data_IF_041524487505
#
_entry.id   IF_041524487505
#
_cell.length_a   1.000
_cell.length_b   1.000
_cell.length_c   1.000
_cell.angle_alpha   90.00
_cell.angle_beta   90.00
_cell.angle_gamma   90.00
#
_symmetry.space_group_name_H-M   'P 1'
#
loop_
_entity.id
_entity.type
_entity.pdbx_description
1 polymer ?
#
# COMPACT_ATOMS: atom_id res chain seq x y z
N UNK A 1 -5.01 -17.45 -27.45
CA UNK A 1 -4.95 -17.98 -28.91
C UNK A 1 -5.25 -16.99 -30.20
N UNK A 2 -6.46 -16.30 -29.78
CA UNK A 2 -6.85 -15.56 -30.74
C UNK A 2 -5.77 -14.69 -31.65
N UNK A 3 -4.81 -14.34 -30.84
CA UNK A 3 -3.41 -13.00 -31.27
C UNK A 3 -2.69 -14.02 -32.41
N UNK A 4 -2.23 -15.15 -32.01
CA UNK A 4 -1.15 -16.10 -32.94
C UNK A 4 -1.68 -16.43 -33.85
N UNK A 5 -3.00 -16.64 -34.36
CA UNK A 5 -3.72 -17.13 -35.48
C UNK A 5 -3.56 -16.03 -36.63
N UNK A 6 -2.89 -14.93 -36.64
CA UNK A 6 -2.23 -13.57 -37.12
C UNK A 6 -1.10 -13.96 -37.82
N UNK A 7 -0.16 -14.79 -37.03
CA UNK A 7 1.09 -14.76 -36.92
C UNK A 7 1.49 -16.06 -38.02
N UNK A 8 0.73 -17.29 -37.34
CA UNK A 8 1.08 -18.67 -37.43
C UNK A 8 -0.10 -19.60 -37.99
N UNK A 9 -0.15 -20.44 -39.24
CA UNK A 9 -0.84 -21.58 -39.45
C UNK A 9 -0.58 -23.02 -38.64
N UNK A 10 -2.00 -23.07 -37.92
CA UNK A 10 -1.76 -24.10 -36.73
C UNK A 10 -2.36 -25.44 -37.26
N UNK A 11 -1.53 -26.68 -37.16
CA UNK A 11 -2.20 -28.02 -37.73
C UNK A 11 -2.94 -28.49 -36.58
N UNK A 12 -4.04 -29.31 -37.22
CA UNK A 12 -4.46 -30.12 -35.95
C UNK A 12 -3.74 -30.30 -35.04
N UNK A 13 -3.99 -30.40 -33.63
CA UNK A 13 -3.24 -31.11 -32.66
C UNK A 13 -3.24 -32.48 -32.76
N UNK A 14 -1.89 -32.99 -32.74
CA UNK A 14 -1.39 -34.40 -32.36
C UNK A 14 -0.87 -34.80 -31.01
N UNK A 15 -1.34 -35.76 -30.80
CA UNK A 15 -0.44 -36.53 -29.43
C UNK A 15 -0.25 -35.43 -28.28
N UNK A 16 -1.58 -34.66 -28.14
CA UNK A 16 -1.16 -33.76 -26.86
C UNK A 16 -0.55 -32.56 -27.31
N UNK A 17 -0.09 -32.40 -28.46
CA UNK A 17 0.57 -31.20 -28.72
C UNK A 17 0.11 -30.32 -30.10
N UNK A 18 0.57 -29.32 -30.36
CA UNK A 18 0.07 -28.12 -31.05
C UNK A 18 1.66 -27.63 -32.09
N UNK A 19 1.18 -27.59 -33.43
CA UNK A 19 2.26 -27.12 -34.22
C UNK A 19 2.01 -25.96 -35.02
N UNK A 20 2.52 -25.09 -34.93
CA UNK A 20 2.44 -24.45 -36.18
C UNK A 20 3.20 -23.40 -37.04
N UNK A 21 3.37 -23.45 -38.09
CA UNK A 21 4.35 -22.93 -39.25
C UNK A 21 3.83 -20.92 -39.23
N UNK A 22 5.50 -20.90 -39.10
CA UNK A 22 4.93 -18.84 -39.07
C UNK A 22 5.00 -18.33 -40.42
N UNK A 23 3.94 -17.54 -40.60
CA UNK A 23 3.66 -16.73 -41.89
C UNK A 23 4.91 -16.11 -42.46
N UNK A 24 5.48 -15.52 -41.69
CA UNK A 24 6.55 -14.23 -42.12
C UNK A 24 7.75 -15.14 -42.39
N UNK A 25 8.39 -16.38 -41.81
CA UNK A 25 9.50 -17.08 -41.73
C UNK A 25 9.55 -18.41 -42.37
N UNK A 26 8.60 -18.95 -42.66
CA UNK A 26 8.05 -20.76 -43.01
C UNK A 26 8.65 -21.57 -41.89
N UNK A 27 9.43 -21.30 -40.41
CA UNK A 27 10.18 -21.43 -39.43
C UNK A 27 8.43 -22.48 -38.93
N UNK A 28 8.54 -23.91 -38.52
CA UNK A 28 7.52 -24.64 -37.72
C UNK A 28 8.03 -24.57 -36.26
N UNK A 29 6.91 -24.28 -35.42
CA UNK A 29 7.73 -24.71 -34.01
C UNK A 29 6.20 -25.33 -33.38
N UNK A 30 6.84 -25.77 -32.34
CA UNK A 30 5.62 -27.09 -31.70
C UNK A 30 5.33 -26.80 -30.50
N UNK A 31 4.42 -26.45 -29.66
CA UNK A 31 4.26 -26.58 -28.18
C UNK A 31 3.31 -27.61 -27.76
N UNK A 32 2.90 -27.87 -25.80
CA UNK A 32 1.94 -28.69 -25.39
C UNK A 32 0.55 -28.21 -25.65
N UNK A 33 -0.51 -29.18 -26.02
CA UNK A 33 -2.08 -27.98 -26.38
C UNK A 33 -2.25 -27.05 -25.36
N UNK A 34 -2.72 -25.90 -24.89
CA UNK A 34 -3.09 -25.15 -24.42
C UNK A 34 -2.12 -24.41 -23.79
N UNK A 35 -0.45 -24.65 -24.00
CA UNK A 35 0.49 -23.51 -24.04
C UNK A 35 0.90 -23.05 -25.05
N UNK A 36 1.08 -21.33 -25.53
CA UNK A 36 1.92 -20.98 -26.49
C UNK A 36 2.99 -20.35 -26.48
N UNK A 37 4.16 -20.81 -25.37
CA UNK A 37 5.38 -19.77 -24.99
C UNK A 37 6.30 -20.07 -25.92
N UNK A 38 6.18 -21.17 -26.75
CA UNK A 38 7.16 -20.96 -27.89
C UNK A 38 6.65 -20.30 -29.24
N UNK A 39 5.65 -20.08 -29.50
CA UNK A 39 5.40 -19.28 -30.95
C UNK A 39 5.39 -17.68 -30.52
N UNK A 40 5.20 -17.45 -28.66
CA UNK A 40 5.37 -15.75 -28.46
C UNK A 40 7.30 -15.58 -28.19
N UNK A 41 7.85 -16.45 -27.87
CA UNK A 41 9.13 -16.50 -27.98
C UNK A 41 9.86 -16.28 -29.22
N UNK A 42 9.36 -16.97 -30.15
CA UNK A 42 9.74 -17.15 -31.94
C UNK A 42 9.23 -15.49 -32.51
N UNK A 43 8.22 -15.32 -32.08
CA UNK A 43 8.02 -13.72 -32.60
C UNK A 43 8.75 -12.24 -32.13
N UNK A 44 8.65 -12.52 -30.75
CA UNK A 44 9.59 -11.25 -29.93
C UNK A 44 11.10 -11.81 -30.01
N UNK A 45 11.61 -12.91 -30.63
CA UNK A 45 13.48 -12.81 -31.04
C UNK A 45 13.35 -12.67 -32.44
N UNK A 46 12.39 -13.20 -33.79
CA UNK A 46 12.65 -13.64 -35.22
C UNK A 46 11.69 -11.52 -35.73
N UNK A 47 10.63 -11.76 -34.84
CA UNK A 47 9.33 -10.88 -35.56
C UNK A 47 9.27 -9.75 -34.81
N UNK A 48 10.18 -9.30 -34.00
CA UNK A 48 9.97 -8.12 -33.40
C UNK A 48 9.14 -7.16 -32.97
N UNK A 49 9.24 -6.51 -34.50
CA UNK A 49 8.70 -4.75 -34.93
C UNK A 49 6.85 -5.44 -34.90
N UNK A 50 7.04 -6.50 -35.98
CA UNK A 50 5.20 -7.57 -35.98
C UNK A 50 4.75 -7.80 -34.51
N UNK A 51 5.65 -7.93 -33.86
CA UNK A 51 4.60 -8.63 -32.29
C UNK A 51 4.56 -7.44 -31.76
N UNK A 52 4.98 -6.59 -31.98
CA UNK A 52 5.57 -5.08 -30.66
C UNK A 52 3.96 -4.22 -31.46
N UNK A 53 3.97 -4.38 -32.77
CA UNK A 53 2.97 -3.30 -33.69
C UNK A 53 1.59 -4.13 -33.31
N UNK A 54 1.10 -5.22 -33.51
CA UNK A 54 0.19 -5.90 -33.12
C UNK A 54 -0.43 -6.11 -32.01
N UNK A 55 0.68 -6.25 -30.52
CA UNK A 55 -0.28 -6.41 -29.26
C UNK A 55 -0.19 -4.61 -28.62
N UNK A 56 0.67 -3.58 -29.93
CA UNK A 56 -0.40 -2.26 -29.67
C UNK A 56 -1.52 -2.11 -29.83
N UNK A 57 -2.07 -2.84 -31.10
CA UNK A 57 -3.44 -2.83 -31.23
C UNK A 57 -4.38 -3.21 -30.94
N UNK A 58 -4.32 -4.12 -29.73
CA UNK A 58 -5.52 -5.09 -29.08
C UNK A 58 -5.03 -4.41 -27.33
N UNK A 59 -5.64 -3.45 -27.22
CA UNK A 59 -5.54 -3.05 -25.83
C UNK A 59 -4.72 -2.91 -24.86
N UNK A 60 -4.81 -1.04 -24.62
CA UNK A 60 -3.87 -0.78 -23.28
C UNK A 60 -2.81 -1.22 -22.68
N UNK A 61 -1.64 -0.22 -23.03
CA UNK A 61 -0.30 -0.04 -22.11
C UNK A 61 -0.42 -1.50 -20.93
N UNK A 62 1.32 -2.11 -21.77
CA UNK A 62 2.39 -2.15 -21.00
C UNK A 62 3.97 -2.06 -21.74
N UNK A 63 4.87 -1.41 -21.23
CA UNK A 63 5.72 -1.82 -20.56
C UNK A 63 6.77 -2.44 -21.76
N UNK A 64 8.00 -1.12 -21.67
CA UNK A 64 9.14 -2.01 -22.05
C UNK A 64 10.44 -2.22 -21.32
N UNK A 65 10.74 -3.90 -21.72
CA UNK A 65 11.79 -4.09 -20.42
C UNK A 65 12.84 -3.48 -21.38
N UNK A 66 13.89 -2.48 -20.37
CA UNK A 66 15.43 -2.29 -20.43
C UNK A 66 15.97 -2.90 -19.46
N UNK A 67 17.12 -3.75 -19.07
CA UNK A 67 18.13 -3.87 -17.98
C UNK A 67 18.42 -2.37 -18.23
N UNK A 68 18.60 -1.41 -16.94
CA UNK A 68 18.97 -1.14 -16.22
C UNK A 68 17.85 -0.24 -14.94
N UNK A 69 18.30 0.50 -13.92
CA UNK A 69 17.88 0.94 -13.31
C UNK A 69 17.20 -0.09 -11.44
N UNK A 70 17.85 0.30 -11.34
CA UNK A 70 17.89 -0.36 -9.55
C UNK A 70 15.87 0.20 -8.47
N UNK A 71 15.46 0.23 -9.82
CA UNK A 71 14.09 1.13 -8.80
C UNK A 71 12.55 0.84 -8.95
N UNK A 72 12.50 -0.92 -8.60
CA UNK A 72 11.12 -1.70 -8.27
C UNK A 72 11.32 -2.06 -7.12
N UNK A 73 12.42 -2.12 -6.31
CA UNK A 73 12.80 -3.31 -4.70
C UNK A 73 12.50 -2.38 -3.82
N UNK A 74 12.62 -0.73 -3.95
CA UNK A 74 12.06 0.25 -2.98
C UNK A 74 10.91 0.31 -2.67
N UNK A 75 10.10 0.04 -3.81
CA UNK A 75 8.64 0.53 -3.67
C UNK A 75 8.08 -0.96 -2.96
N UNK A 76 8.10 -1.79 -3.00
CA UNK A 76 7.41 -3.59 -2.49
C UNK A 76 8.29 -3.16 -0.95
N UNK A 77 9.20 -3.03 -0.38
CA UNK A 77 9.58 -3.53 0.65
C UNK A 77 9.05 -2.03 1.32
N UNK A 78 8.56 -0.67 0.71
CA UNK A 78 7.77 0.10 1.84
C UNK A 78 6.27 0.00 1.53
N UNK A 79 5.77 -0.86 0.93
CA UNK A 79 4.55 -1.34 0.63
C UNK A 79 4.53 -2.08 1.23
N UNK A 80 5.40 -3.39 2.19
CA UNK A 80 5.34 -4.48 2.71
C UNK A 80 5.51 -3.70 4.12
N UNK A 81 6.12 -2.73 4.81
CA UNK A 81 6.22 -1.79 5.80
C UNK A 81 5.37 -1.25 5.97
N UNK A 82 4.20 -0.90 5.33
CA UNK A 82 3.64 0.21 5.32
C UNK A 82 1.94 -0.66 5.93
N UNK A 83 2.07 -1.98 5.20
CA UNK A 83 1.25 -2.80 5.54
C UNK A 83 1.73 -3.18 7.06
N UNK A 84 2.53 -3.03 7.14
CA UNK A 84 3.41 -4.14 8.44
C UNK A 84 2.52 -3.27 9.44
N UNK A 85 3.27 -1.91 9.27
CA UNK A 85 2.07 -0.35 10.01
C UNK A 85 0.74 -0.37 10.45
N UNK A 86 0.20 -0.24 9.59
CA UNK A 86 -1.35 -0.10 9.45
C UNK A 86 -2.36 -1.29 9.84
N UNK A 87 -2.16 -2.20 8.92
CA UNK A 87 -2.73 -3.30 9.21
C UNK A 87 -2.80 -3.99 9.92
N UNK A 88 -1.51 -4.46 10.84
CA UNK A 88 -1.05 -5.11 11.35
C UNK A 88 -0.50 -4.72 12.80
N UNK A 89 -0.12 -3.66 12.67
CA UNK A 89 0.33 -3.23 14.49
C UNK A 89 -0.81 -1.88 14.68
N UNK A 90 -1.12 -0.86 13.68
CA UNK A 90 -2.63 0.02 14.06
C UNK A 90 -3.57 -1.09 14.84
N UNK A 91 -4.39 -1.74 13.24
CA UNK A 91 -5.47 -2.43 13.57
C UNK A 91 -5.42 -3.53 14.34
N UNK A 92 -4.63 -4.38 14.33
CA UNK A 92 -4.60 -5.20 15.46
C UNK A 92 -4.08 -4.67 16.90
N UNK A 93 -4.17 -3.66 17.17
CA UNK A 93 -3.16 -3.16 18.49
C UNK A 93 -1.78 -4.19 18.88
N UNK A 94 -1.06 -4.52 18.00
CA UNK A 94 0.22 -4.90 18.55
C UNK A 94 1.26 -3.68 18.82
N UNK A 95 2.17 -4.58 19.45
CA UNK A 95 3.40 -3.59 19.73
C UNK A 95 4.40 -3.58 18.55
N UNK A 96 5.03 -2.47 18.49
CA UNK A 96 5.88 -2.05 17.36
C UNK A 96 7.41 -3.18 17.40
N UNK A 97 7.53 -3.62 18.34
CA UNK A 97 8.68 -4.63 18.52
C UNK A 97 7.88 -5.96 18.12
N UNK A 98 6.72 -6.21 17.28
CA UNK A 98 6.34 -7.62 16.57
C UNK A 98 7.27 -7.42 15.28
N UNK A 99 7.39 -5.85 14.65
CA UNK A 99 8.37 -6.44 13.16
C UNK A 99 10.14 -6.75 13.46
N UNK A 100 10.22 -6.99 14.74
CA UNK A 100 11.91 -7.59 15.08
C UNK A 100 11.69 -8.68 15.77
N UNK A 101 10.50 -9.47 16.10
CA UNK A 101 10.56 -10.78 16.20
C UNK A 101 11.12 -11.51 15.17
N UNK A 102 11.66 -12.56 15.91
CA UNK A 102 12.52 -13.75 15.04
C UNK A 102 11.56 -14.74 13.90
N UNK A 103 10.19 -15.02 15.32
CA UNK A 103 8.93 -15.94 14.66
C UNK A 103 8.75 -14.87 13.29
N UNK A 104 8.16 -13.99 13.98
CA UNK A 104 7.39 -12.86 12.53
C UNK A 104 8.07 -12.70 11.16
N UNK A 105 9.28 -12.81 11.24
CA UNK A 105 10.46 -12.47 10.52
C UNK A 105 10.83 -13.84 9.61
N UNK A 106 10.19 -14.70 10.11
CA UNK A 106 10.67 -16.13 9.31
C UNK A 106 9.41 -16.66 8.62
N UNK A 107 8.20 -16.04 9.23
CA UNK A 107 7.15 -16.25 8.50
C UNK A 107 7.02 -15.43 7.48
N UNK A 108 7.07 -14.09 7.59
CA UNK A 108 7.65 -13.36 6.82
C UNK A 108 8.14 -13.54 5.28
N UNK A 109 9.66 -13.68 5.69
CA UNK A 109 10.58 -14.99 4.75
C UNK A 109 9.87 -15.69 3.77
N UNK A 110 9.16 -16.17 4.14
CA UNK A 110 7.94 -17.27 3.32
C UNK A 110 7.08 -16.59 2.35
N UNK A 111 6.36 -15.58 3.07
CA UNK A 111 4.85 -15.17 2.23
C UNK A 111 5.85 -14.41 1.26
N UNK A 112 7.34 -12.93 1.49
CA UNK A 112 7.84 -12.76 1.23
C UNK A 112 8.96 -12.53 1.15
N UNK A 113 9.51 -13.64 0.02
CA UNK A 113 11.20 -13.66 -0.12
C UNK A 113 12.16 -12.68 -0.05
N UNK A 114 11.69 -11.65 -0.97
CA UNK A 114 12.66 -10.59 -1.24
C UNK A 114 12.19 -9.31 -0.11
N UNK A 115 11.50 -9.22 0.51
CA UNK A 115 11.27 -8.47 1.69
C UNK A 115 12.41 -8.35 2.67
N UNK A 116 12.86 -6.70 2.65
CA UNK A 116 14.19 -6.54 3.92
C UNK A 116 13.50 -6.39 5.53
N UNK A 117 13.83 -6.96 6.19
CA UNK A 117 13.02 -6.50 7.16
C UNK A 117 13.69 -5.16 8.09
N UNK A 118 12.26 -3.92 8.13
CA UNK A 118 12.75 -2.64 8.69
C UNK A 118 13.08 -3.21 9.90
N UNK A 119 14.29 -2.03 10.67
CA UNK A 119 14.51 -1.78 12.08
C UNK A 119 13.26 -1.17 12.68
N UNK A 120 12.80 -1.38 13.97
CA UNK A 120 11.94 -1.28 14.75
C UNK A 120 12.05 0.30 15.08
N UNK A 121 13.43 0.79 14.48
CA UNK A 121 13.78 2.23 15.27
C UNK A 121 13.21 3.08 13.72
N UNK A 122 12.99 2.48 12.64
CA UNK A 122 12.21 3.17 11.44
C UNK A 122 10.95 3.06 11.25
N UNK A 123 10.07 2.21 12.00
CA UNK A 123 8.77 1.97 12.01
C UNK A 123 8.84 3.50 13.15
N UNK A 124 9.55 3.49 14.14
CA UNK A 124 8.56 4.39 15.31
C UNK A 124 9.18 5.71 14.72
N UNK A 125 10.44 5.65 14.34
CA UNK A 125 11.02 7.46 13.81
C UNK A 125 10.28 7.73 12.38
N UNK A 126 10.25 7.31 11.42
CA UNK A 126 9.97 7.30 10.63
C UNK A 126 8.50 7.19 9.85
N UNK A 127 8.01 6.18 9.92
CA UNK A 127 6.47 5.58 9.24
C UNK A 127 5.61 6.15 10.46
N UNK A 128 5.26 5.67 11.61
CA UNK A 128 5.03 6.26 12.40
C UNK A 128 4.27 7.67 12.23
N UNK A 129 5.54 8.90 12.89
CA UNK A 129 5.16 9.98 12.09
C UNK A 129 4.40 10.23 10.91
N UNK A 130 4.99 9.55 9.63
CA UNK A 130 4.04 10.05 8.58
C UNK A 130 2.57 9.39 8.36
N UNK A 131 2.93 8.54 9.17
CA UNK A 131 1.24 8.02 9.50
C UNK A 131 0.40 8.78 10.08
N UNK A 132 0.83 9.36 11.52
CA UNK A 132 0.09 10.39 12.24
C UNK A 132 -0.20 11.41 11.36
N UNK A 133 0.84 12.03 10.71
CA UNK A 133 0.63 13.39 10.07
C UNK A 133 -0.15 13.51 8.57
N UNK A 134 -0.65 12.24 7.73
CA UNK A 134 -1.34 11.90 7.45
C UNK A 134 -2.63 11.72 7.59
N UNK A 135 -2.71 11.16 9.32
CA UNK A 135 -4.40 11.18 9.71
C UNK A 135 -4.56 12.29 10.14
N UNK A 136 -3.58 12.98 10.48
CA UNK A 136 -3.79 14.39 10.79
C UNK A 136 -4.61 15.74 9.76
N UNK A 137 -3.88 15.45 8.95
CA UNK A 137 -4.33 16.26 7.12
C UNK A 137 -5.72 15.28 7.06
N UNK A 138 -5.90 14.46 6.77
CA UNK A 138 -7.66 13.78 6.85
C UNK A 138 -8.43 14.78 7.64
N UNK A 139 -8.04 14.47 9.30
CA UNK A 139 -9.10 14.90 10.26
C UNK A 139 -9.26 16.36 10.10
N UNK A 140 -8.09 17.23 9.72
CA UNK A 140 -8.65 18.75 8.97
C UNK A 140 -9.14 18.72 7.95
N UNK A 141 -9.12 18.20 7.09
CA UNK A 141 -9.96 18.10 5.52
C UNK A 141 -11.54 17.62 5.92
N UNK A 142 -11.64 16.73 7.21
CA UNK A 142 -12.49 16.42 7.53
C UNK A 142 -13.30 17.63 8.72
N UNK A 143 -12.67 18.20 8.98
CA UNK A 143 -13.02 19.19 9.88
C UNK A 143 -13.36 20.41 9.05
N UNK A 144 -13.07 21.22 7.90
CA UNK A 144 -13.31 22.19 7.48
C UNK A 144 -14.38 21.93 6.70
N UNK A 145 -14.85 20.55 6.79
CA UNK A 145 -16.50 21.02 6.13
C UNK A 145 -17.57 20.94 7.29
N UNK A 146 -16.95 21.06 8.25
CA UNK A 146 -17.57 20.75 9.41
C UNK A 146 -18.07 21.90 9.97
N UNK A 147 -19.58 22.35 10.07
CA UNK A 147 -20.26 23.51 10.49
C UNK A 147 -20.43 23.73 12.25
N UNK A 148 -20.55 22.79 12.89
CA UNK A 148 -20.68 22.64 14.26
C UNK A 148 -19.37 21.70 14.73
N UNK A 149 -18.71 21.71 15.41
CA UNK A 149 -18.06 20.78 16.58
C UNK A 149 -17.90 21.00 17.82
N UNK A 150 -18.59 20.25 18.56
CA UNK A 150 -18.41 20.07 20.10
C UNK A 150 -17.02 18.98 20.46
N UNK A 151 -16.40 19.74 21.59
CA UNK A 151 -15.08 18.86 22.09
C UNK A 151 -15.66 18.65 23.41
N UNK A 152 -14.79 17.11 23.76
CA UNK A 152 -15.21 16.54 25.20
C UNK A 152 -13.92 16.30 25.13
N UNK A 153 -13.20 16.74 26.56
CA UNK A 153 -12.02 17.07 27.10
C UNK A 153 -11.64 15.73 27.93
N UNK A 154 -10.82 14.53 28.03
CA UNK A 154 -10.38 14.03 29.12
C UNK A 154 -9.61 13.62 29.57
N UNK A 155 -9.48 13.95 30.94
CA UNK A 155 -8.01 14.01 31.49
C UNK A 155 -7.81 13.11 32.84
N UNK A 156 -6.69 12.45 32.68
CA UNK A 156 -6.59 11.42 33.87
C UNK A 156 -5.33 11.51 34.19
N UNK A 157 -4.50 10.86 35.35
CA UNK A 157 -3.31 10.60 35.90
C UNK A 157 -2.87 8.91 35.60
N UNK A 158 -1.98 8.34 34.94
CA UNK A 158 -1.72 7.15 35.09
C UNK A 158 -1.59 6.77 36.87
N UNK A 159 -1.32 5.34 37.01
CA UNK A 159 -0.98 5.01 38.43
C UNK A 159 0.56 5.27 38.55
N UNK A 160 1.57 5.72 37.84
CA UNK A 160 2.77 6.49 37.37
C UNK A 160 2.80 7.97 37.87
N UNK A 161 1.51 8.40 38.20
CA UNK A 161 1.57 9.77 38.38
C UNK A 161 1.75 10.47 37.23
N UNK A 162 1.52 9.77 35.86
CA UNK A 162 1.57 10.30 34.26
C UNK A 162 0.16 10.83 34.11
N UNK A 163 -0.31 12.15 33.91
CA UNK A 163 -1.03 13.04 33.46
C UNK A 163 -1.44 13.37 31.98
N UNK A 164 -2.42 12.85 31.69
CA UNK A 164 -2.48 12.75 30.51
C UNK A 164 -4.31 13.28 29.84
N UNK A 165 -4.08 14.40 28.43
CA UNK A 165 -5.18 14.68 28.08
C UNK A 165 -5.59 14.34 26.94
N UNK A 166 -7.17 13.80 26.41
CA UNK A 166 -7.68 13.45 24.99
C UNK A 166 -8.75 14.44 24.84
N UNK A 167 -8.54 15.38 23.82
CA UNK A 167 -9.69 15.86 22.86
C UNK A 167 -10.21 15.42 22.11
N UNK A 168 -11.76 14.82 22.05
CA UNK A 168 -12.16 14.45 21.12
C UNK A 168 -13.69 15.19 20.46
N UNK A 169 -13.68 15.47 19.23
CA UNK A 169 -14.49 16.16 18.27
C UNK A 169 -15.63 15.36 18.12
N UNK A 170 -16.65 16.00 18.05
CA UNK A 170 -18.02 15.39 17.85
C UNK A 170 -18.65 16.41 17.11
N UNK A 171 -19.72 15.64 15.74
CA UNK A 171 -19.98 16.46 14.80
C UNK A 171 -21.10 15.92 14.22
N UNK A 172 -21.87 16.40 13.41
CA UNK A 172 -23.00 15.90 12.42
C UNK A 172 -22.13 15.36 10.93
N UNK A 173 -21.93 14.60 10.34
CA UNK A 173 -21.49 14.21 9.18
C UNK A 173 -22.65 14.83 7.81
N UNK A 174 -22.51 14.70 6.45
CA UNK A 174 -23.34 15.36 5.42
C UNK A 174 -24.63 14.81 5.77
N UNK A 175 -24.70 13.09 6.25
CA UNK A 175 -25.79 12.58 5.94
C UNK A 175 -26.57 12.48 7.80
N UNK A 176 -26.20 13.24 8.13
CA UNK A 176 -26.65 13.61 9.82
C UNK A 176 -26.28 12.14 10.35
N UNK A 177 -25.33 11.55 10.56
CA UNK A 177 -24.72 11.07 11.22
C UNK A 177 -23.81 11.57 12.20
N UNK A 178 -24.14 10.77 13.46
CA UNK A 178 -23.47 11.56 14.71
C UNK A 178 -21.26 10.64 14.92
N UNK A 179 -20.65 11.90 14.21
CA UNK A 179 -19.44 10.93 14.35
C UNK A 179 -18.33 11.34 15.45
N UNK A 180 -17.46 10.76 15.92
CA UNK A 180 -16.45 11.43 16.70
C UNK A 180 -15.00 10.96 16.39
N UNK A 181 -13.96 11.91 16.83
CA UNK A 181 -13.04 11.94 16.34
C UNK A 181 -11.78 12.55 17.54
N UNK A 182 -11.04 11.65 17.77
CA UNK A 182 -10.08 12.20 18.49
C UNK A 182 -9.14 12.77 17.91
N UNK A 183 -9.13 14.18 17.98
CA UNK A 183 -8.37 15.43 17.47
C UNK A 183 -6.55 15.31 18.13
N UNK A 184 -6.32 15.11 19.60
CA UNK A 184 -5.01 14.68 19.91
C UNK A 184 -4.96 14.21 20.97
N UNK A 185 -3.87 13.38 21.88
CA UNK A 185 -3.95 12.89 23.08
C UNK A 185 -1.96 12.88 23.02
N UNK A 186 -2.35 14.19 24.45
CA UNK A 186 -0.77 14.09 24.74
C UNK A 186 -0.68 13.88 25.84
N UNK A 187 0.61 13.94 26.58
CA UNK A 187 1.13 13.79 28.14
C UNK A 187 0.97 14.76 28.70
N UNK A 188 0.04 15.66 29.44
CA UNK A 188 -0.35 16.31 30.16
C UNK A 188 0.82 16.86 31.12
N UNK A 189 1.30 18.01 31.50
CA UNK A 189 2.95 18.23 32.20
C UNK A 189 2.12 19.65 33.60
N UNK A 190 2.33 19.35 34.64
CA UNK A 190 1.75 20.43 35.46
C UNK A 190 0.84 20.04 36.46
N UNK A 191 -0.03 21.25 37.15
CA UNK A 191 -0.96 21.38 37.42
C UNK A 191 -1.99 21.20 36.58
N UNK A 192 -3.71 20.45 36.75
CA UNK A 192 -4.88 20.54 36.12
C UNK A 192 -5.46 21.64 36.45
N UNK A 193 -4.88 22.60 36.61
CA UNK A 193 -5.80 24.01 36.10
C UNK A 193 -6.94 24.06 35.60
N UNK A 194 -8.31 25.03 35.56
CA UNK A 194 -8.45 25.17 34.35
C UNK A 194 -7.94 26.28 33.38
N UNK A 195 -7.07 27.09 33.52
CA UNK A 195 -6.15 27.93 32.98
C UNK A 195 -4.97 26.96 31.94
N UNK A 196 -4.74 25.69 32.67
CA UNK A 196 -3.93 25.03 31.95
C UNK A 196 -4.57 24.25 31.14
N UNK A 197 -5.10 23.67 31.64
CA UNK A 197 -6.40 22.75 30.78
C UNK A 197 -6.75 24.00 29.68
N UNK A 198 -7.17 24.68 29.76
CA UNK A 198 -8.07 25.92 28.71
C UNK A 198 -6.80 26.42 27.67
N UNK A 199 -5.31 26.50 27.86
CA UNK A 199 -4.20 26.82 27.03
C UNK A 199 -3.81 25.23 26.18
N UNK A 200 -4.20 24.37 26.73
CA UNK A 200 -3.32 23.13 25.90
C UNK A 200 -4.54 22.51 25.16
N UNK A 201 -5.79 22.76 25.58
CA UNK A 201 -6.90 22.88 24.42
C UNK A 201 -6.61 23.97 23.61
N UNK A 202 -6.45 24.78 23.51
CA UNK A 202 -5.84 25.77 22.43
C UNK A 202 -5.29 26.01 21.31
N UNK A 203 -4.19 25.55 22.53
CA UNK A 203 -2.60 25.05 21.42
C UNK A 203 -3.10 23.62 20.38
N UNK A 204 -4.25 23.00 20.94
CA UNK A 204 -4.57 21.23 20.01
C UNK A 204 -5.13 21.98 19.00
N UNK A 205 -6.66 22.65 19.04
CA UNK A 205 -7.49 23.20 18.23
C UNK A 205 -6.55 24.56 17.34
N UNK A 206 -5.89 25.18 17.21
CA UNK A 206 -4.72 25.90 16.71
C UNK A 206 -4.11 25.17 15.72
N UNK A 207 -3.74 24.11 15.74
CA UNK A 207 -2.96 22.88 15.29
C UNK A 207 -3.71 22.59 13.82
N UNK A 208 -5.70 22.40 14.42
CA UNK A 208 -6.35 21.93 13.57
C UNK A 208 -7.07 22.94 12.54
N UNK A 209 -6.93 24.32 12.39
CA UNK A 209 -6.80 24.90 11.27
C UNK A 209 -5.71 25.33 10.26
#
# INVERSE_FOLDING_TARGET
MNFLKDFFEFAAPKDGKVSGKCKNCSKSYTDQVGSTGNFHKHLKRVHNDLYDKAKSSNSTTPIKDTNDILENSTNNNDKINQAILEELIVKCNLPLSIAESRGFRNFLKILAPKWKPASSRYYTKTLLPSLMKNTQDKIKNILSNVKYLTITIDAWTDKRGRSYIGITGHFLDSHSVPQALLLDFIRFKGAHTGENIHNVTEQILDKLE
#
